data_IF_327920648429
#
_entry.id   IF_327920648429
#
_cell.length_a   1.000
_cell.length_b   1.000
_cell.length_c   1.000
_cell.angle_alpha   90.00
_cell.angle_beta   90.00
_cell.angle_gamma   90.00
#
_symmetry.space_group_name_H-M   'P 1'
#
loop_
_entity.id
_entity.type
_entity.pdbx_description
1 polymer ?
#
# COMPACT_ATOMS: atom_id res chain seq x y z
N UNK A 1 12.22 42.15 -0.51
CA UNK A 1 12.10 40.97 0.86
C UNK A 1 10.77 40.60 1.06
N UNK A 2 10.56 38.70 0.83
CA UNK A 2 9.22 38.50 1.22
C UNK A 2 8.75 38.47 2.74
N UNK A 3 7.73 38.91 2.82
CA UNK A 3 7.34 39.51 4.62
C UNK A 3 6.75 37.97 4.99
N UNK A 4 8.60 38.37 5.84
CA UNK A 4 8.32 36.67 6.80
C UNK A 4 7.49 36.65 7.59
N UNK A 5 6.44 38.04 8.48
CA UNK A 5 5.31 37.55 9.13
C UNK A 5 4.25 36.88 8.63
N UNK A 6 4.04 37.48 7.49
CA UNK A 6 3.18 36.73 6.99
C UNK A 6 2.85 35.23 5.77
N UNK A 7 4.19 35.18 5.89
CA UNK A 7 4.63 33.80 5.32
C UNK A 7 4.98 32.61 6.68
N UNK A 8 5.19 33.23 7.93
CA UNK A 8 4.93 32.84 9.77
C UNK A 8 3.27 32.50 9.75
N UNK A 9 2.59 33.38 9.45
CA UNK A 9 1.18 33.35 9.45
C UNK A 9 0.06 32.12 8.97
N UNK A 10 0.91 32.26 6.82
CA UNK A 10 0.35 30.89 6.23
C UNK A 10 1.08 29.54 6.79
N UNK A 11 1.90 29.36 7.72
CA UNK A 11 2.61 27.98 8.32
C UNK A 11 1.82 27.88 9.38
N UNK A 12 1.49 28.85 10.34
CA UNK A 12 0.75 28.45 11.70
C UNK A 12 -0.68 27.97 11.33
N UNK A 13 -1.86 29.15 9.97
CA UNK A 13 -2.76 28.65 9.58
C UNK A 13 -2.54 27.01 9.20
N UNK A 14 -1.95 26.77 8.30
CA UNK A 14 -1.40 25.02 7.53
C UNK A 14 -1.67 23.92 9.26
N UNK A 15 -0.80 24.59 9.84
CA UNK A 15 -0.68 24.01 11.22
C UNK A 15 -1.96 23.83 11.85
N UNK A 16 -2.36 24.43 11.98
CA UNK A 16 -3.82 23.95 12.77
C UNK A 16 -4.87 23.88 12.46
N UNK A 17 -5.15 24.01 10.85
CA UNK A 17 -6.12 23.45 9.88
C UNK A 17 -5.65 21.89 9.68
N UNK A 18 -4.00 21.40 9.74
CA UNK A 18 -3.53 19.92 10.08
C UNK A 18 -4.29 19.13 11.47
N UNK A 19 -4.16 20.03 12.24
CA UNK A 19 -4.48 19.24 13.95
C UNK A 19 -5.96 19.27 14.29
N UNK A 20 -6.84 20.19 13.35
CA UNK A 20 -8.23 20.20 13.63
C UNK A 20 -8.29 19.09 12.96
N UNK A 21 -7.69 18.46 11.49
CA UNK A 21 -7.96 17.56 10.79
C UNK A 21 -7.65 16.05 11.38
N UNK A 22 -6.74 16.01 12.15
CA UNK A 22 -6.31 15.03 12.98
C UNK A 22 -7.07 14.82 14.08
N UNK A 23 -7.24 15.10 14.66
CA UNK A 23 -8.42 15.65 15.87
C UNK A 23 -9.47 15.11 15.28
N UNK A 24 -9.78 15.38 14.42
CA UNK A 24 -11.37 14.83 14.45
C UNK A 24 -11.22 13.53 13.37
N UNK A 25 -9.94 12.98 12.47
CA UNK A 25 -10.05 11.91 12.18
C UNK A 25 -9.46 10.49 13.44
N UNK A 26 -8.64 11.27 14.60
CA UNK A 26 -8.78 10.31 15.81
C UNK A 26 -10.04 9.95 16.59
N UNK A 27 -11.04 10.83 16.29
CA UNK A 27 -12.79 10.06 16.83
C UNK A 27 -13.23 9.87 15.97
N UNK A 28 -12.69 9.46 14.59
CA UNK A 28 -13.87 8.78 13.58
C UNK A 28 -13.57 7.42 13.82
N UNK A 29 -15.01 6.37 13.35
CA UNK A 29 -14.08 5.10 13.57
C UNK A 29 -13.39 4.73 12.45
N UNK A 30 -12.26 3.62 12.97
CA UNK A 30 -11.17 3.25 12.03
C UNK A 30 -12.02 2.55 10.42
N UNK A 31 -11.44 3.10 9.43
CA UNK A 31 -11.64 2.69 8.14
C UNK A 31 -11.98 1.45 7.88
N UNK A 32 -12.95 0.61 7.60
CA UNK A 32 -13.05 -0.66 7.45
C UNK A 32 -11.90 -1.19 5.98
N UNK A 33 -11.96 -2.82 6.75
CA UNK A 33 -11.17 -3.74 5.55
C UNK A 33 -11.89 -3.80 4.16
N UNK A 34 -11.47 -3.73 3.48
CA UNK A 34 -12.42 -4.32 1.99
C UNK A 34 -10.71 -5.09 1.18
N UNK A 35 -11.50 -6.08 0.00
CA UNK A 35 -11.18 -7.33 -0.64
C UNK A 35 -10.38 -6.14 -1.59
N UNK A 36 -9.25 -6.85 -1.59
CA UNK A 36 -7.78 -6.31 -2.77
C UNK A 36 -8.62 -7.02 -3.79
N UNK A 37 -8.29 -6.23 -4.58
CA UNK A 37 -8.67 -6.62 -6.51
C UNK A 37 -7.48 -7.45 -6.96
N UNK A 38 -7.60 -9.01 -6.87
CA UNK A 38 -6.45 -9.74 -7.20
C UNK A 38 -6.70 -9.79 -8.82
N UNK A 39 -5.98 -10.27 -9.75
CA UNK A 39 -5.41 -10.46 -10.92
C UNK A 39 -6.09 -12.09 -11.29
N UNK A 40 -6.43 -12.86 -12.02
CA UNK A 40 -6.39 -13.68 -12.52
C UNK A 40 -5.14 -14.90 -12.28
N UNK A 41 -4.04 -14.06 -12.49
CA UNK A 41 -2.79 -15.28 -11.95
C UNK A 41 -2.75 -15.17 -10.57
N UNK A 42 -3.49 -15.15 -9.56
CA UNK A 42 -3.18 -15.67 -8.54
C UNK A 42 -4.41 -15.73 -7.97
N UNK A 43 -4.29 -16.35 -6.69
CA UNK A 43 -5.56 -17.10 -5.86
C UNK A 43 -5.65 -16.57 -4.38
N UNK A 44 -6.76 -16.74 -3.99
CA UNK A 44 -6.48 -16.40 -2.46
C UNK A 44 -6.59 -17.78 -1.91
N UNK A 45 -5.68 -18.23 -0.86
CA UNK A 45 -5.27 -19.08 -0.37
C UNK A 45 -6.21 -19.75 0.90
N UNK A 46 -7.10 -18.73 1.19
CA UNK A 46 -8.03 -18.55 2.48
C UNK A 46 -9.12 -17.84 2.29
N UNK A 47 -10.38 -18.45 1.72
CA UNK A 47 -11.14 -17.81 1.35
C UNK A 47 -12.29 -16.74 2.31
N UNK A 48 -12.24 -17.10 3.86
CA UNK A 48 -12.29 -17.02 4.80
C UNK A 48 -11.89 -15.27 5.20
N UNK A 49 -10.53 -15.58 4.84
CA UNK A 49 -10.02 -14.09 4.54
C UNK A 49 -8.85 -13.98 3.92
N UNK A 50 -9.68 -13.47 2.68
CA UNK A 50 -9.22 -12.92 1.51
C UNK A 50 -8.29 -11.83 2.01
N UNK A 51 -7.17 -11.66 0.91
CA UNK A 51 -6.28 -10.20 1.01
C UNK A 51 -6.64 -8.84 1.29
N UNK A 52 -6.77 -8.14 2.03
CA UNK A 52 -7.55 -6.95 2.03
C UNK A 52 -6.69 -5.57 1.83
N UNK A 53 -7.20 -4.50 1.99
CA UNK A 53 -6.50 -3.07 2.12
C UNK A 53 -7.88 -2.51 2.38
N UNK A 54 -6.93 -1.05 3.35
CA UNK A 54 -7.81 -0.01 3.65
C UNK A 54 -6.77 1.19 3.84
N UNK A 55 -7.32 2.11 3.66
CA UNK A 55 -6.74 3.72 4.05
C UNK A 55 -6.91 4.16 5.63
N UNK A 56 -5.65 4.35 6.23
CA UNK A 56 -6.23 4.80 7.69
C UNK A 56 -6.03 6.69 7.32
N UNK A 57 -6.50 6.59 8.67
CA UNK A 57 -6.34 8.08 8.99
C UNK A 57 -5.16 9.39 8.53
N UNK A 58 -4.15 8.13 8.51
CA UNK A 58 -2.70 9.33 8.12
C UNK A 58 -2.68 9.23 6.86
N UNK A 59 -2.88 8.72 5.53
CA UNK A 59 -2.97 8.57 4.28
C UNK A 59 -1.79 7.48 4.57
N UNK A 60 -2.11 6.45 5.10
CA UNK A 60 -1.10 5.15 4.75
C UNK A 60 -2.17 4.53 4.63
N UNK A 61 -1.65 3.61 3.39
CA UNK A 61 -2.81 2.30 2.68
C UNK A 61 -2.34 1.40 3.53
N UNK A 62 -2.64 0.19 4.31
CA UNK A 62 -2.19 -0.68 5.23
C UNK A 62 -3.12 -1.87 4.06
N UNK A 63 -2.40 -2.93 3.96
CA UNK A 63 -2.87 -4.36 3.78
C UNK A 63 -2.65 -5.69 4.89
N UNK A 64 -3.59 -6.63 4.61
CA UNK A 64 -3.38 -7.27 5.39
C UNK A 64 -3.83 -8.91 4.82
N UNK A 65 -3.31 -10.17 4.55
CA UNK A 65 -4.07 -11.59 4.24
C UNK A 65 -3.24 -11.84 3.46
N UNK A 66 -3.48 -13.06 2.55
CA UNK A 66 -2.15 -13.16 1.53
C UNK A 66 -2.93 -13.81 0.56
N UNK A 67 -1.87 -13.46 -0.07
CA UNK A 67 -1.93 -14.26 -1.79
C UNK A 67 -1.39 -15.61 -2.41
N UNK A 68 -2.03 -15.94 -2.83
CA UNK A 68 -1.30 -17.37 -3.65
C UNK A 68 -1.17 -17.35 -5.04
N UNK A 69 -0.27 -17.67 -5.17
CA UNK A 69 1.06 -17.29 -7.18
C UNK A 69 0.75 -18.88 -7.61
N UNK A 70 -0.25 -18.80 -8.26
CA UNK A 70 -0.88 -20.24 -8.80
C UNK A 70 -0.41 -21.39 -9.53
N UNK A 71 1.43 -20.50 -10.30
CA UNK A 71 1.99 -21.36 -10.66
C UNK A 71 3.22 -21.93 -9.90
N UNK A 72 3.44 -21.82 -8.65
CA UNK A 72 4.18 -21.52 -7.17
C UNK A 72 5.07 -21.04 -8.02
N UNK A 73 5.46 -20.59 -8.10
CA UNK A 73 6.81 -19.19 -8.72
C UNK A 73 5.96 -18.06 -8.62
N UNK A 74 7.05 -16.75 -7.73
CA UNK A 74 7.15 -15.27 -7.71
C UNK A 74 7.85 -15.25 -9.42
N UNK A 75 7.41 -14.78 -10.30
CA UNK A 75 7.97 -13.53 -11.27
C UNK A 75 8.13 -12.01 -11.22
N UNK A 76 8.97 -11.50 -11.55
CA UNK A 76 9.57 -10.20 -11.33
C UNK A 76 8.08 -9.40 -12.28
N UNK A 77 8.45 -8.47 -12.03
CA UNK A 77 7.05 -7.61 -12.67
C UNK A 77 6.01 -8.42 -12.66
N UNK A 78 5.51 -9.64 -12.45
CA UNK A 78 4.04 -10.03 -12.06
C UNK A 78 3.12 -9.45 -11.30
N UNK A 79 2.04 -8.95 -12.46
CA UNK A 79 0.80 -8.11 -11.83
C UNK A 79 0.06 -8.66 -11.03
N UNK A 80 0.10 -8.87 -9.89
CA UNK A 80 -0.61 -9.53 -8.68
C UNK A 80 -1.69 -8.44 -7.82
N UNK A 81 -2.06 -7.46 -8.29
CA UNK A 81 -3.65 -6.97 -7.66
C UNK A 81 -2.91 -5.58 -8.79
N UNK A 82 -5.02 -5.03 -8.47
CA UNK A 82 -4.61 -3.44 -8.72
C UNK A 82 -5.76 -3.06 -8.06
N UNK A 83 -4.82 -1.82 -7.28
CA UNK A 83 -5.78 -0.72 -6.24
C UNK A 83 -6.67 0.31 -7.19
N UNK A 84 -7.66 -0.02 -6.10
CA UNK A 84 -9.11 1.21 -6.38
C UNK A 84 -8.15 2.52 -6.90
N UNK A 85 -8.81 3.19 -7.51
CA UNK A 85 -8.47 4.62 -7.90
C UNK A 85 -9.03 5.66 -6.00
N UNK A 86 -8.21 6.53 -6.22
CA UNK A 86 -8.48 7.00 -4.12
C UNK A 86 -7.37 6.36 -3.52
N UNK A 87 -7.00 4.95 -3.78
CA UNK A 87 -5.91 4.43 -2.96
C UNK A 87 -4.66 4.43 -3.10
N UNK A 88 -4.28 5.08 -4.40
CA UNK A 88 -2.74 5.06 -5.38
C UNK A 88 -2.30 5.97 -4.45
N UNK A 89 -0.59 5.67 -4.44
CA UNK A 89 0.65 6.64 -4.14
C UNK A 89 0.80 7.49 -4.93
N UNK A 90 0.90 8.81 -4.79
CA UNK A 90 1.40 9.95 -5.47
C UNK A 90 2.66 9.25 -6.42
N UNK A 91 3.68 8.55 -5.91
CA UNK A 91 5.40 8.53 -6.23
C UNK A 91 5.16 6.97 -6.07
N UNK A 92 5.86 5.95 -6.89
CA UNK A 92 5.94 4.84 -6.65
C UNK A 92 6.53 4.38 -5.59
N UNK A 93 6.00 2.81 -5.22
CA UNK A 93 6.39 2.40 -3.69
C UNK A 93 6.82 1.10 -3.67
N UNK A 94 7.87 0.57 -3.08
CA UNK A 94 8.16 -0.63 -3.14
C UNK A 94 8.21 -1.10 -1.59
N UNK A 95 7.48 -2.02 -1.15
CA UNK A 95 6.93 -2.86 -0.10
C UNK A 95 7.58 -3.93 0.18
N UNK A 96 8.33 -4.73 1.16
CA UNK A 96 8.79 -5.98 1.59
C UNK A 96 7.21 -6.28 2.16
N UNK A 97 7.22 -7.97 1.38
CA UNK A 97 6.39 -8.80 1.63
C UNK A 97 7.11 -10.06 2.39
N UNK A 98 6.58 -10.95 3.52
CA UNK A 98 6.56 -12.15 4.01
C UNK A 98 6.30 -12.80 2.63
N UNK A 99 6.68 -14.46 2.40
CA UNK A 99 6.40 -15.45 1.50
C UNK A 99 7.50 -16.43 2.22
N UNK A 100 6.51 -17.87 1.16
CA UNK A 100 7.97 -19.34 1.55
C UNK A 100 8.85 -19.15 0.59
N UNK A 101 9.64 -18.32 -0.16
CA UNK A 101 10.59 -18.35 -0.79
C UNK A 101 11.82 -18.70 -0.15
N UNK A 102 12.65 -19.77 -0.38
CA UNK A 102 13.47 -20.05 -0.55
C UNK A 102 14.82 -19.12 -0.93
N UNK A 103 15.37 -18.03 0.39
CA UNK A 103 16.60 -17.45 -0.13
C UNK A 103 16.75 -16.30 -0.76
N UNK A 104 15.31 -15.61 -1.05
CA UNK A 104 14.82 -14.74 -1.55
C UNK A 104 14.01 -13.88 -1.17
N UNK A 105 13.99 -12.19 -1.07
CA UNK A 105 13.19 -11.45 -0.63
C UNK A 105 12.60 -11.21 -1.85
N UNK A 106 10.92 -10.73 -1.53
CA UNK A 106 9.97 -10.80 -2.46
C UNK A 106 9.28 -9.71 -1.73
N UNK A 107 8.49 -8.67 -3.01
CA UNK A 107 8.48 -7.02 -2.68
C UNK A 107 7.29 -7.35 -3.31
N UNK A 108 6.90 -5.93 -3.31
CA UNK A 108 5.55 -5.65 -4.37
C UNK A 108 5.69 -3.76 -4.37
N UNK A 109 5.71 -3.99 -5.63
CA UNK A 109 6.13 -2.17 -6.42
C UNK A 109 4.46 -2.07 -6.89
N UNK A 110 4.56 -0.31 -6.07
CA UNK A 110 3.15 -0.25 -5.91
C UNK A 110 3.29 1.30 -7.12
N UNK A 111 2.60 1.45 -8.49
CA UNK A 111 2.88 2.53 -8.82
C UNK A 111 1.35 3.52 -9.02
N UNK A 112 1.70 4.65 -9.57
CA UNK A 112 0.92 5.75 -9.38
C UNK A 112 -0.21 5.76 -9.57
N UNK A 113 -0.47 4.37 -10.74
CA UNK A 113 -1.71 4.03 -11.50
C UNK A 113 -2.67 2.74 -10.52
N UNK A 114 -2.07 2.56 -9.46
CA UNK A 114 -2.42 1.12 -8.34
C UNK A 114 -2.25 0.19 -9.41
N UNK A 115 -1.33 0.13 -10.26
CA UNK A 115 -0.71 -1.27 -10.35
C UNK A 115 0.03 -2.29 -9.71
N UNK A 116 -0.23 -3.16 -8.70
CA UNK A 116 0.91 -3.60 -7.92
C UNK A 116 1.67 -4.87 -8.39
N UNK A 117 2.62 -4.76 -8.52
CA UNK A 117 3.60 -5.98 -9.28
C UNK A 117 4.04 -6.77 -8.25
N UNK A 118 4.67 -8.06 -8.25
CA UNK A 118 5.50 -8.25 -8.03
C UNK A 118 6.97 -8.06 -8.06
N UNK A 119 7.97 -8.04 -6.81
CA UNK A 119 9.26 -7.79 -7.51
C UNK A 119 10.49 -8.98 -6.59
N UNK A 120 11.42 -9.49 -7.55
CA UNK A 120 12.24 -10.60 -6.91
C UNK A 120 13.59 -10.02 -6.97
N UNK A 121 14.05 -10.00 -5.62
CA UNK A 121 15.30 -9.53 -5.74
C UNK A 121 16.32 -9.70 -6.62
N UNK A 122 16.93 -9.06 -7.68
CA UNK A 122 17.69 -9.70 -8.50
C UNK A 122 17.05 -9.79 -9.87
N UNK A 123 15.92 -9.61 -10.10
CA UNK A 123 15.04 -10.44 -11.28
C UNK A 123 14.95 -11.29 -11.44
N UNK A 124 13.92 -11.83 -12.71
CA UNK A 124 13.87 -13.41 -12.72
C UNK A 124 12.65 -13.80 -12.44
N UNK A 125 12.72 -15.29 -11.46
CA UNK A 125 11.82 -15.72 -10.40
C UNK A 125 11.95 -16.91 -9.55
N UNK A 126 11.55 -16.93 -8.60
CA UNK A 126 12.20 -17.64 -7.32
C UNK A 126 10.14 -18.96 -7.16
N UNK A 127 10.50 -20.08 -6.58
CA UNK A 127 9.70 -20.84 -6.01
C UNK A 127 8.78 -20.29 -4.89
N UNK A 128 7.91 -19.80 -5.20
CA UNK A 128 7.08 -19.46 -4.11
C UNK A 128 6.26 -19.69 -4.41
N UNK A 129 4.78 -20.21 -3.36
CA UNK A 129 3.43 -20.57 -3.21
C UNK A 129 2.55 -19.31 -2.84
N UNK A 130 3.07 -18.76 -2.05
CA UNK A 130 2.29 -16.74 -1.58
C UNK A 130 3.06 -16.58 -1.04
N UNK A 131 2.20 -14.97 -0.70
CA UNK A 131 3.16 -14.22 -0.32
C UNK A 131 2.15 -13.52 0.82
N UNK A 132 2.76 -13.01 1.58
CA UNK A 132 1.34 -12.45 3.10
C UNK A 132 2.18 -10.56 2.90
N UNK A 133 0.70 -10.32 2.78
CA UNK A 133 0.63 -8.53 3.08
C UNK A 133 0.54 -8.10 4.68
N UNK A 134 0.61 -8.96 5.58
CA UNK A 134 0.29 -8.64 7.32
C UNK A 134 1.76 -7.99 7.46
N UNK A 135 1.07 -6.82 7.86
CA UNK A 135 2.46 -5.87 8.05
C UNK A 135 2.28 -5.03 7.25
N UNK A 136 2.19 -4.86 6.43
CA UNK A 136 2.42 -3.86 4.43
C UNK A 136 1.93 -3.02 4.82
N UNK A 137 2.47 -2.15 4.46
CA UNK A 137 1.76 -0.66 4.57
C UNK A 137 2.65 0.74 3.16
N UNK A 138 2.29 1.42 3.03
CA UNK A 138 2.61 2.35 2.38
C UNK A 138 1.71 3.95 2.63
N UNK A 139 2.64 5.02 2.74
CA UNK A 139 2.21 6.56 2.52
C UNK A 139 1.78 6.84 0.95
N UNK A 140 0.93 7.53 1.28
CA UNK A 140 -0.01 7.62 -0.23
C UNK A 140 0.71 9.11 -0.49
N UNK A 141 1.43 9.75 0.48
CA UNK A 141 1.68 11.19 0.43
C UNK A 141 0.89 11.97 -0.43
N UNK A 142 -0.42 12.14 -0.20
CA UNK A 142 -1.35 12.62 -0.63
C UNK A 142 -0.97 14.51 -0.15
N UNK A 143 -0.56 15.24 -0.89
CA UNK A 143 -0.54 16.60 -0.96
C UNK A 143 -1.84 17.15 -0.07
N UNK A 144 -1.62 17.88 1.29
CA UNK A 144 -2.74 18.33 2.00
C UNK A 144 -2.96 19.97 1.03
N UNK A 145 -3.94 19.96 0.30
CA UNK A 145 -4.16 20.82 -0.62
C UNK A 145 -5.36 21.20 0.18
#
# INVERSE_FOLDING_TARGET
MPDTIADLGRRLAKLEKRVVTLERARRAPYPEWRDLPLTGDTTVPDEEQPPQFRANHWDTTEFCGRIGLASGRASDEQLVALLPEGYWPEAPRTVDVASDAVRRSLQLDIDPKGLVRLRVQGGGSVRASWISLDSTSFRADRADT
#
